data_IF_638171773505
#
_entry.id   IF_638171773505
#
_cell.length_a   1.000
_cell.length_b   1.000
_cell.length_c   1.000
_cell.angle_alpha   90.00
_cell.angle_beta   90.00
_cell.angle_gamma   90.00
#
_symmetry.space_group_name_H-M   'P 1'
#
loop_
_entity.id
_entity.type
_entity.pdbx_description
1 polymer ?
#
# COMPACT_ATOMS: atom_id res chain seq x y z
N UNK A 1 -32.80 15.40 -9.97
CA UNK A 1 -32.30 16.10 -11.40
C UNK A 1 -31.06 16.06 -11.95
N UNK A 2 -31.57 16.04 -12.96
CA UNK A 2 -30.63 15.86 -14.15
C UNK A 2 -29.81 17.55 -14.22
N UNK A 3 -28.75 17.52 -13.89
CA UNK A 3 -28.20 18.41 -13.88
C UNK A 3 -26.95 18.58 -15.67
N UNK A 4 -27.49 19.71 -16.64
CA UNK A 4 -26.25 19.36 -17.68
C UNK A 4 -24.64 19.97 -17.09
N UNK A 5 -24.02 19.42 -18.01
CA UNK A 5 -22.46 20.07 -17.38
C UNK A 5 -21.70 20.25 -18.95
N UNK A 6 -21.16 21.66 -19.25
CA UNK A 6 -20.78 22.06 -20.48
C UNK A 6 -19.13 21.67 -20.23
N UNK A 7 -18.69 20.71 -20.26
CA UNK A 7 -17.27 20.59 -20.18
C UNK A 7 -16.01 21.32 -21.06
N UNK A 8 -15.65 22.17 -20.56
CA UNK A 8 -14.86 22.97 -21.07
C UNK A 8 -13.25 22.72 -21.34
N UNK A 9 -13.07 21.76 -20.96
CA UNK A 9 -11.92 20.88 -20.66
C UNK A 9 -11.24 19.82 -20.15
N UNK A 10 -10.97 18.35 -20.89
CA UNK A 10 -10.75 17.64 -20.40
C UNK A 10 -8.95 17.15 -20.40
N UNK A 11 -8.71 16.57 -19.26
CA UNK A 11 -6.96 16.11 -19.06
C UNK A 11 -6.72 14.79 -18.17
N UNK A 12 -6.10 14.66 -18.20
CA UNK A 12 -5.86 13.12 -17.77
C UNK A 12 -5.02 13.67 -16.00
N UNK A 13 -5.10 13.16 -14.83
CA UNK A 13 -4.77 13.40 -13.58
C UNK A 13 -3.54 13.61 -14.00
N UNK A 14 -2.31 13.32 -14.29
CA UNK A 14 -1.24 13.04 -14.64
C UNK A 14 -0.99 14.70 -15.20
N UNK A 15 -1.63 15.27 -16.57
CA UNK A 15 -1.75 16.12 -17.45
C UNK A 15 -1.59 17.47 -16.53
N UNK A 16 -2.84 17.10 -15.57
CA UNK A 16 -3.15 18.25 -14.12
C UNK A 16 -2.01 18.45 -13.36
N UNK A 17 -1.46 17.76 -12.92
CA UNK A 17 -0.47 17.73 -11.84
C UNK A 17 0.94 17.73 -12.17
N UNK A 18 1.49 17.38 -13.46
CA UNK A 18 2.55 18.31 -13.83
C UNK A 18 2.14 19.42 -14.45
N UNK A 19 0.99 19.69 -15.16
CA UNK A 19 0.99 20.74 -15.27
C UNK A 19 0.78 22.10 -14.04
N UNK A 20 0.57 21.67 -12.96
CA UNK A 20 0.84 22.27 -11.42
C UNK A 20 2.43 22.29 -11.36
N UNK A 21 2.81 21.76 -12.35
CA UNK A 21 4.48 21.60 -11.65
C UNK A 21 4.82 20.91 -10.70
N UNK A 22 4.19 19.61 -10.57
CA UNK A 22 4.77 18.58 -9.80
C UNK A 22 4.77 17.44 -10.13
N UNK A 23 5.21 16.17 -9.77
CA UNK A 23 5.74 15.02 -10.30
C UNK A 23 4.65 14.12 -10.20
N UNK A 24 4.63 13.38 -11.07
CA UNK A 24 3.05 12.34 -10.97
C UNK A 24 3.66 10.87 -10.89
N UNK A 25 3.24 9.95 -9.89
CA UNK A 25 3.59 8.33 -10.11
C UNK A 25 2.83 7.71 -9.67
N UNK A 26 2.16 6.93 -10.96
CA UNK A 26 0.58 5.99 -10.43
C UNK A 26 1.53 4.74 -10.83
N UNK A 27 0.81 4.02 -9.45
CA UNK A 27 1.03 2.45 -8.85
C UNK A 27 -0.42 1.72 -9.20
N UNK A 28 -0.52 0.62 -10.31
CA UNK A 28 -1.89 -0.22 -10.41
C UNK A 28 -1.63 -1.27 -9.25
N UNK A 29 -3.21 -0.86 -8.81
CA UNK A 29 -3.49 -1.40 -7.65
C UNK A 29 -5.01 -1.95 -7.71
N UNK A 30 -5.42 -2.69 -7.40
CA UNK A 30 -6.66 -3.77 -7.93
C UNK A 30 -7.56 -3.32 -6.36
N UNK A 31 -8.86 -2.48 -6.75
CA UNK A 31 -9.48 -2.19 -5.55
C UNK A 31 -9.65 -3.13 -4.08
N UNK A 32 -9.92 -3.36 -3.24
CA UNK A 32 -10.17 -4.27 -2.18
C UNK A 32 -9.47 -5.29 -1.76
N UNK A 33 -8.00 -5.76 -2.50
CA UNK A 33 -7.43 -6.81 -2.56
C UNK A 33 -5.80 -5.68 -1.78
N UNK A 34 -4.81 -6.97 -1.54
CA UNK A 34 -3.60 -6.41 -1.69
C UNK A 34 -2.66 -6.27 -2.72
N UNK A 35 -2.13 -5.15 -3.00
CA UNK A 35 -1.51 -5.26 -4.37
C UNK A 35 -0.66 -6.40 -4.73
N UNK A 36 -1.10 -6.81 -6.12
CA UNK A 36 -0.06 -7.59 -6.89
C UNK A 36 1.46 -7.12 -6.51
N UNK A 37 2.06 -9.11 -6.25
CA UNK A 37 3.53 -8.69 -5.96
C UNK A 37 4.53 -7.36 -6.58
N UNK A 38 3.86 -7.48 -7.68
CA UNK A 38 4.93 -6.66 -8.95
C UNK A 38 4.32 -4.73 -8.86
N UNK A 39 3.64 -5.04 -8.08
CA UNK A 39 2.78 -3.45 -7.86
C UNK A 39 3.65 -3.05 -6.23
N UNK A 40 3.89 -3.91 -5.53
CA UNK A 40 5.07 -4.13 -4.45
C UNK A 40 6.28 -3.43 -4.28
N UNK A 41 6.84 -4.44 -5.32
CA UNK A 41 8.37 -4.39 -6.14
C UNK A 41 8.74 -2.83 -6.95
N UNK A 42 7.55 -2.36 -7.47
CA UNK A 42 7.44 -1.24 -8.18
C UNK A 42 7.32 -0.26 -7.07
N UNK A 43 6.27 -0.25 -5.68
CA UNK A 43 6.40 0.90 -4.88
C UNK A 43 7.83 0.87 -3.84
N UNK A 44 8.58 -0.45 -4.00
CA UNK A 44 10.05 -0.45 -2.89
C UNK A 44 10.80 0.40 -3.80
N UNK A 45 11.02 0.09 -5.00
CA UNK A 45 11.74 1.03 -5.96
C UNK A 45 11.48 2.42 -6.22
N UNK A 46 10.15 2.78 -6.47
CA UNK A 46 9.48 4.33 -6.29
C UNK A 46 10.49 4.96 -4.67
N UNK A 47 10.35 4.27 -3.68
CA UNK A 47 10.59 4.73 -2.29
C UNK A 47 12.57 4.97 -2.58
N UNK A 48 12.93 4.14 -2.41
CA UNK A 48 14.49 3.78 -2.84
C UNK A 48 15.05 5.16 -4.10
N UNK A 49 14.73 5.05 -5.04
CA UNK A 49 14.52 6.77 -5.60
C UNK A 49 14.06 7.87 -5.41
N UNK A 50 13.38 8.30 -3.86
CA UNK A 50 13.18 9.62 -3.74
C UNK A 50 14.06 10.11 -3.08
N UNK A 51 14.47 11.40 -3.20
CA UNK A 51 15.14 12.20 -2.70
C UNK A 51 14.84 12.42 -1.23
N UNK A 52 15.59 13.00 -0.25
CA UNK A 52 15.78 12.80 1.46
C UNK A 52 14.83 13.83 1.81
N UNK A 53 14.31 14.93 0.76
CA UNK A 53 13.32 16.27 1.42
C UNK A 53 11.99 15.95 0.30
N UNK A 54 11.75 15.45 -0.07
CA UNK A 54 10.21 14.92 -1.11
C UNK A 54 9.50 15.13 0.34
N UNK A 55 8.48 15.55 0.13
CA UNK A 55 6.91 15.74 0.27
C UNK A 55 6.14 14.42 -0.72
N UNK A 56 5.20 13.59 -0.26
CA UNK A 56 4.46 12.79 -1.06
C UNK A 56 2.97 12.79 -0.99
N UNK A 57 1.74 13.07 -1.86
CA UNK A 57 0.62 13.20 -1.69
C UNK A 57 0.14 11.60 -1.96
N UNK A 58 -0.99 10.96 -1.27
CA UNK A 58 -1.27 9.56 -1.80
C UNK A 58 -2.74 9.26 -1.92
N UNK A 59 -3.39 8.97 -3.32
CA UNK A 59 -4.78 9.11 -2.97
C UNK A 59 -5.13 7.88 -3.58
N UNK A 60 -6.15 7.02 -3.86
CA UNK A 60 -6.62 6.52 -4.43
C UNK A 60 -8.28 7.19 -5.21
N UNK A 61 -9.17 6.21 -5.58
CA UNK A 61 -10.54 7.11 -5.99
C UNK A 61 -11.28 7.42 -4.53
N UNK A 62 -11.84 6.43 -3.17
CA UNK A 62 -11.76 6.86 -1.90
C UNK A 62 -11.10 7.74 -1.01
N UNK A 63 -9.93 7.46 -0.91
CA UNK A 63 -8.55 7.88 -0.05
C UNK A 63 -8.39 7.29 0.93
N UNK A 64 -8.89 5.93 1.30
CA UNK A 64 -9.29 5.18 2.20
C UNK A 64 -8.53 3.85 1.80
N UNK A 65 -8.90 2.62 1.34
CA UNK A 65 -8.08 1.32 1.35
C UNK A 65 -6.97 1.07 1.09
N UNK A 66 -6.84 1.37 -0.45
CA UNK A 66 -5.37 1.08 -1.08
C UNK A 66 -4.79 2.56 -0.94
N UNK A 67 -4.84 3.66 -0.48
CA UNK A 67 -4.43 4.82 0.62
C UNK A 67 -3.55 4.40 1.43
N UNK A 68 -4.68 3.67 2.28
CA UNK A 68 -3.71 3.55 3.60
C UNK A 68 -2.70 2.21 3.45
N UNK A 69 -3.16 1.05 2.71
CA UNK A 69 -2.01 0.70 2.42
C UNK A 69 -0.68 1.14 2.03
N UNK A 70 -0.64 1.53 1.29
CA UNK A 70 0.78 2.16 0.72
C UNK A 70 1.11 3.62 1.62
N UNK A 71 0.46 3.99 2.77
CA UNK A 71 0.95 4.84 3.39
C UNK A 71 1.37 3.79 4.60
N UNK A 72 0.95 3.24 4.93
CA UNK A 72 1.35 2.21 5.87
C UNK A 72 2.71 1.42 5.63
N UNK A 73 2.54 0.74 4.21
CA UNK A 73 3.98 0.40 3.53
C UNK A 73 5.21 1.28 3.62
N UNK A 74 5.02 2.48 3.20
CA UNK A 74 5.75 4.06 3.45
C UNK A 74 6.71 4.19 4.72
N UNK A 75 5.23 4.12 5.50
CA UNK A 75 5.79 4.68 6.85
C UNK A 75 6.75 3.57 7.71
N UNK A 76 6.42 2.11 7.21
CA UNK A 76 7.52 0.89 7.53
C UNK A 76 8.76 0.69 7.13
N UNK A 77 9.09 1.26 5.99
CA UNK A 77 10.52 1.69 5.28
C UNK A 77 11.06 3.10 5.80
N UNK A 78 9.96 4.29 6.33
CA UNK A 78 10.76 4.99 6.99
C UNK A 78 10.90 5.02 8.20
N UNK A 79 9.90 4.31 8.86
CA UNK A 79 10.58 3.82 10.31
C UNK A 79 10.57 2.52 10.74
N UNK A 80 11.46 1.78 10.51
CA UNK A 80 11.36 0.12 10.11
C UNK A 80 11.47 -0.12 11.90
N UNK A 81 12.33 1.05 12.91
CA UNK A 81 12.49 0.62 14.36
C UNK A 81 10.95 0.71 15.27
N UNK A 82 9.90 1.22 14.04
CA UNK A 82 8.50 1.65 15.12
C UNK A 82 7.83 0.23 14.99
N UNK A 83 7.48 -0.34 16.13
CA UNK A 83 6.00 -1.87 15.88
C UNK A 83 5.30 -1.35 15.03
N UNK A 84 4.77 -2.45 14.22
CA UNK A 84 3.65 -2.43 12.91
C UNK A 84 2.50 -2.19 13.72
N UNK A 85 2.25 -2.66 14.78
CA UNK A 85 0.74 -1.98 15.03
C UNK A 85 0.91 -0.95 15.97
N UNK A 86 1.69 0.01 16.31
CA UNK A 86 1.58 1.44 16.38
C UNK A 86 1.95 2.11 14.92
N UNK A 87 2.89 1.60 13.59
CA UNK A 87 2.21 2.37 12.62
C UNK A 87 0.46 2.17 12.15
N UNK A 88 0.43 1.33 11.83
CA UNK A 88 -0.85 0.88 11.58
C UNK A 88 -2.09 1.52 12.55
N UNK A 89 -2.06 1.86 13.73
CA UNK A 89 -2.85 2.51 14.73
C UNK A 89 -2.61 4.34 14.16
N UNK A 90 -1.63 4.78 13.89
CA UNK A 90 -1.37 6.12 13.71
C UNK A 90 -1.74 6.50 12.32
N UNK A 91 -1.75 5.42 11.30
CA UNK A 91 -2.46 6.18 10.14
C UNK A 91 -4.11 5.83 9.81
N UNK A 92 -4.46 4.80 11.26
CA UNK A 92 -5.97 4.85 11.24
C UNK A 92 -6.41 6.26 11.80
N UNK A 93 -5.47 6.58 13.21
CA UNK A 93 -5.89 8.16 13.52
C UNK A 93 -6.08 9.44 12.89
N UNK A 94 -4.95 9.12 11.00
CA UNK A 94 -4.94 10.22 10.60
C UNK A 94 -6.24 9.83 9.71
N UNK A 95 -7.44 9.46 9.85
CA UNK A 95 -8.36 9.19 8.99
C UNK A 95 -8.25 7.94 7.64
N UNK A 96 -7.10 7.19 8.33
CA UNK A 96 -7.18 6.02 7.33
C UNK A 96 -7.76 4.41 7.68
N UNK A 97 -8.07 3.34 6.78
CA UNK A 97 -8.92 1.89 6.89
C UNK A 97 -7.22 1.59 7.86
N UNK A 98 -7.73 0.67 9.32
CA UNK A 98 -6.95 0.03 10.11
C UNK A 98 -6.83 -1.35 8.90
N UNK A 99 -5.77 -1.58 8.53
CA UNK A 99 -5.60 -2.30 7.78
C UNK A 99 -5.23 -3.69 7.93
N UNK A 100 -4.82 -3.99 8.95
CA UNK A 100 -5.04 -5.59 9.65
C UNK A 100 -6.28 -5.79 10.68
N UNK A 101 -7.48 -5.21 10.12
CA UNK A 101 -9.01 -5.68 10.49
C UNK A 101 -9.05 -6.62 10.14
N UNK A 102 -9.76 -7.48 11.09
CA UNK A 102 -10.02 -8.94 11.41
C UNK A 102 -11.69 -8.78 11.54
N UNK A 103 -12.23 -9.06 10.82
CA UNK A 103 -13.96 -9.33 11.12
C UNK A 103 -14.11 -10.71 12.16
N UNK A 104 -15.09 -10.51 12.89
CA UNK A 104 -15.24 -12.20 13.45
C UNK A 104 -15.82 -13.34 12.75
N UNK A 105 -15.17 -14.01 13.10
CA UNK A 105 -15.40 -15.88 12.44
C UNK A 105 -16.43 -16.05 11.89
N UNK A 106 -17.96 -15.36 12.66
CA UNK A 106 -19.07 -15.64 12.01
C UNK A 106 -19.59 -14.78 11.23
N UNK A 107 -18.67 -13.90 10.66
CA UNK A 107 -19.18 -12.66 9.77
C UNK A 107 -19.03 -13.13 8.46
N UNK A 108 -20.33 -13.24 7.35
CA UNK A 108 -20.71 -13.30 6.63
C UNK A 108 -20.31 -12.20 5.23
N UNK A 109 -19.93 -10.70 5.70
CA UNK A 109 -19.66 -10.04 4.99
C UNK A 109 -18.51 -11.03 4.14
N UNK A 110 -18.90 -10.05 2.36
CA UNK A 110 -18.10 -10.55 1.18
C UNK A 110 -16.71 -9.98 1.23
N UNK A 111 -16.12 -8.81 1.97
CA UNK A 111 -15.08 -8.44 2.57
C UNK A 111 -13.91 -9.36 2.79
N UNK A 112 -14.39 -10.11 3.81
CA UNK A 112 -13.45 -10.71 4.73
C UNK A 112 -12.54 -11.36 4.82
N UNK A 113 -12.21 -12.37 3.82
CA UNK A 113 -11.19 -13.13 3.01
C UNK A 113 -10.11 -11.72 2.35
N UNK A 114 -10.67 -10.90 2.22
CA UNK A 114 -9.74 -9.57 1.38
C UNK A 114 -8.97 -8.60 2.80
N UNK A 115 -9.88 -8.66 4.19
CA UNK A 115 -8.96 -8.66 5.17
C UNK A 115 -8.27 -9.23 5.76
N UNK A 116 -8.03 -10.54 6.16
CA UNK A 116 -7.63 -11.76 6.27
C UNK A 116 -5.72 -11.69 5.57
N UNK A 117 -6.18 -11.72 4.15
CA UNK A 117 -5.28 -11.34 3.12
C UNK A 117 -4.25 -9.93 3.16
N UNK A 118 -5.08 -9.50 3.29
CA UNK A 118 -4.33 -7.52 4.37
C UNK A 118 -3.36 -7.51 5.21
N UNK A 119 -4.04 -8.15 6.36
CA UNK A 119 -3.69 -8.41 7.78
C UNK A 119 -2.72 -9.24 7.83
N UNK A 120 -2.40 -10.75 6.76
CA UNK A 120 -1.25 -11.15 6.90
C UNK A 120 -0.16 -10.53 6.00
N UNK A 121 -0.33 -9.87 4.86
CA UNK A 121 0.50 -9.16 4.21
C UNK A 121 1.19 -7.85 4.44
N UNK A 122 0.63 -6.91 5.16
CA UNK A 122 1.07 -6.05 6.03
C UNK A 122 2.11 -6.52 6.63
N UNK A 123 1.27 -7.58 7.57
CA UNK A 123 2.65 -8.33 8.73
C UNK A 123 3.76 -8.99 8.17
N UNK A 124 3.59 -9.70 7.05
CA UNK A 124 5.40 -10.26 6.34
C UNK A 124 6.06 -8.74 5.68
N UNK A 125 5.19 -7.81 4.77
CA UNK A 125 5.60 -6.72 4.75
C UNK A 125 6.89 -6.02 5.41
N UNK A 126 5.65 -5.73 6.97
CA UNK A 126 7.12 -5.07 8.28
C UNK A 126 7.97 -6.47 7.98
N UNK A 127 7.74 -7.49 7.97
CA UNK A 127 9.33 -8.71 8.44
C UNK A 127 10.00 -8.45 7.00
N UNK A 128 9.39 -8.60 5.98
CA UNK A 128 10.34 -8.51 4.72
C UNK A 128 11.25 -6.87 4.72
N UNK A 129 10.86 -5.59 5.15
CA UNK A 129 11.63 -4.46 5.21
C UNK A 129 12.70 -4.71 6.81
N UNK A 130 12.08 -5.55 7.80
CA UNK A 130 13.52 -5.70 8.96
C UNK A 130 14.23 -7.14 8.54
N UNK A 131 14.03 -7.78 7.61
CA UNK A 131 15.05 -8.40 6.85
C UNK A 131 16.34 -8.24 5.68
N UNK A 132 15.77 -7.14 5.27
CA UNK A 132 16.00 -6.28 3.67
C UNK A 132 16.52 -5.05 4.18
N UNK A 133 16.02 -4.40 4.48
CA UNK A 133 16.63 -2.90 4.81
C UNK A 133 17.93 -2.90 4.78
N UNK A 134 18.56 -3.39 5.73
CA UNK A 134 19.99 -3.42 6.00
C UNK A 134 21.34 -3.62 4.71
N UNK A 135 20.44 -4.47 3.71
CA UNK A 135 20.91 -4.81 2.09
C UNK A 135 20.52 -3.72 1.34
N UNK A 136 19.90 -2.88 1.58
CA UNK A 136 19.15 -1.67 0.51
C UNK A 136 18.11 -2.87 -0.34
N UNK A 137 17.57 -3.92 0.46
CA UNK A 137 16.21 -4.18 -0.46
C UNK A 137 16.92 -5.09 -1.49
N UNK A 138 18.13 -5.97 -1.48
CA UNK A 138 18.72 -6.50 -2.74
C UNK A 138 17.50 -7.32 -3.16
N UNK A 139 16.92 -8.49 -2.33
CA UNK A 139 15.69 -9.72 -2.45
C UNK A 139 14.54 -8.45 -2.72
N UNK A 140 14.25 -8.78 -3.69
CA UNK A 140 12.75 -8.17 -4.35
C UNK A 140 11.50 -8.59 -3.34
N UNK A 141 10.35 -8.34 -2.91
CA UNK A 141 9.31 -8.22 -2.16
C UNK A 141 8.59 -9.38 -2.90
N UNK A 142 8.53 -9.55 -4.73
CA UNK A 142 8.05 -10.91 -5.45
C UNK A 142 9.06 -12.14 -4.71
N UNK A 143 10.39 -12.44 -5.30
CA UNK A 143 10.83 -13.10 -4.83
C UNK A 143 11.09 -13.67 -3.34
N UNK A 144 10.92 -12.95 -2.28
CA UNK A 144 10.42 -12.88 -0.95
C UNK A 144 9.75 -13.47 -0.54
N UNK A 145 8.41 -12.99 -0.89
CA UNK A 145 7.40 -13.40 -0.51
C UNK A 145 6.86 -14.95 -0.97
N UNK A 146 7.18 -14.88 -2.39
CA UNK A 146 7.19 -16.66 -3.05
C UNK A 146 8.48 -17.44 -2.24
N UNK A 147 9.08 -17.12 -1.49
CA UNK A 147 9.51 -18.62 -1.01
C UNK A 147 9.21 -18.27 0.48
N UNK A 148 8.81 -17.49 1.11
CA UNK A 148 7.72 -17.66 2.58
C UNK A 148 6.35 -18.46 2.34
N UNK A 149 6.06 -18.06 1.03
CA UNK A 149 4.61 -18.79 1.10
C UNK A 149 4.59 -20.25 0.55
N UNK A 150 5.79 -20.57 0.59
CA UNK A 150 6.11 -22.06 -0.12
C UNK A 150 7.03 -22.87 1.53
N UNK A 151 6.96 -22.44 2.15
CA UNK A 151 7.76 -22.42 3.44
C UNK A 151 5.75 -23.09 4.54
N UNK A 152 5.37 -21.79 4.33
CA UNK A 152 3.96 -22.15 4.73
C UNK A 152 3.15 -23.57 4.33
N UNK A 153 3.25 -24.12 3.38
CA UNK A 153 2.47 -25.39 2.78
C UNK A 153 3.18 -26.29 2.76
N UNK A 154 4.48 -26.13 4.14
CA UNK A 154 4.90 -27.67 4.07
C UNK A 154 4.89 -27.71 5.62
N UNK A 155 4.35 -27.01 6.31
CA UNK A 155 4.23 -27.11 7.52
C UNK A 155 3.08 -27.85 7.72
N UNK A 156 1.75 -28.24 7.35
CA UNK A 156 1.05 -28.21 6.94
C UNK A 156 0.60 -30.34 6.43
#
# INVERSE_FOLDING_TARGET
>A
DEHEIFVEEAQTEKELVEGAGLRYKRIAATDHIWPLPAAVDEFVQFYKSLPENIWLHFHCQAGEGRTTEFLAMYDILKNPAVPLQDILYRQCLLGGSYVAHVEPEDSTYWKVPYYVEKAKHIALFYRYVQENEGTGFAVSWSDWIAAHELDDDADE
#
